data_IF_348050919868
#
_entry.id   IF_348050919868
#
_cell.length_a   1.000
_cell.length_b   1.000
_cell.length_c   1.000
_cell.angle_alpha   90.00
_cell.angle_beta   90.00
_cell.angle_gamma   90.00
#
_symmetry.space_group_name_H-M   'P 1'
#
loop_
_entity.id
_entity.type
_entity.pdbx_description
1 polymer ?
#
# COMPACT_ATOMS: atom_id res chain seq x y z
N UNK A 1 -4.08 17.82 5.49
CA UNK A 1 -4.00 17.08 3.74
C UNK A 1 -4.40 15.76 3.73
N UNK A 2 -4.36 15.92 2.61
CA UNK A 2 -4.97 14.19 2.38
C UNK A 2 -3.70 13.06 1.43
N UNK A 3 -3.83 12.24 1.98
CA UNK A 3 -2.12 11.05 1.21
C UNK A 3 -3.08 11.10 -0.26
N UNK A 4 -3.75 11.04 -0.92
CA UNK A 4 -4.31 11.21 -2.50
C UNK A 4 -5.48 12.34 -2.48
N UNK A 5 -4.95 13.10 -3.65
CA UNK A 5 -5.66 14.29 -4.10
C UNK A 5 -5.88 14.59 -5.75
N UNK A 6 -6.77 13.21 -5.99
CA UNK A 6 -6.75 13.41 -7.60
C UNK A 6 -7.91 14.46 -8.41
N UNK A 7 -6.97 14.41 -9.42
CA UNK A 7 -7.83 15.35 -10.51
C UNK A 7 -8.05 15.19 -11.63
N UNK A 8 -9.06 15.36 -12.69
CA UNK A 8 -9.07 15.23 -13.85
C UNK A 8 -7.85 15.87 -14.43
N UNK A 9 -7.09 15.20 -15.97
CA UNK A 9 -6.58 16.00 -16.93
C UNK A 9 -7.23 16.03 -18.01
N UNK A 10 -6.65 16.58 -19.11
CA UNK A 10 -7.24 16.90 -20.61
C UNK A 10 -7.44 15.18 -21.22
N UNK A 11 -6.75 13.83 -20.74
CA UNK A 11 -7.13 12.75 -21.41
C UNK A 11 -7.27 11.67 -20.30
N UNK A 12 -7.78 12.19 -19.26
CA UNK A 12 -8.01 11.22 -17.86
C UNK A 12 -9.09 11.91 -17.33
N UNK A 13 -9.73 11.22 -16.15
CA UNK A 13 -10.74 11.24 -15.28
C UNK A 13 -10.35 11.47 -13.96
N UNK A 14 -10.82 11.85 -13.22
CA UNK A 14 -10.40 11.53 -11.20
C UNK A 14 -10.29 10.44 -11.56
N UNK A 15 -10.86 9.48 -11.36
CA UNK A 15 -10.74 7.78 -11.07
C UNK A 15 -9.44 7.40 -11.63
N UNK A 16 -8.98 7.64 -13.02
CA UNK A 16 -7.76 7.11 -13.44
C UNK A 16 -6.56 7.86 -12.77
N UNK A 17 -6.33 9.03 -12.00
CA UNK A 17 -5.69 9.68 -11.74
C UNK A 17 -5.57 8.95 -10.34
N UNK A 18 -6.78 8.93 -9.31
CA UNK A 18 -6.61 8.24 -8.07
C UNK A 18 -5.76 7.06 -8.26
N UNK A 19 -6.75 6.00 -9.33
CA UNK A 19 -5.61 5.30 -9.61
C UNK A 19 -3.81 4.91 -9.74
N UNK A 20 -4.02 5.95 -10.46
CA UNK A 20 -2.57 6.28 -11.07
C UNK A 20 -1.62 6.47 -9.78
N UNK A 21 -1.83 7.21 -8.82
CA UNK A 21 -1.39 7.75 -7.08
C UNK A 21 -1.46 6.61 -6.56
N UNK A 22 -2.11 5.99 -6.28
CA UNK A 22 -2.16 4.43 -6.04
C UNK A 22 -1.22 3.78 -6.41
N UNK A 23 -1.27 3.43 -7.76
CA UNK A 23 0.06 2.97 -8.49
C UNK A 23 1.36 3.33 -7.90
N UNK A 24 1.61 4.83 -8.17
CA UNK A 24 2.81 5.60 -7.92
C UNK A 24 3.18 5.34 -6.33
N UNK A 25 2.38 5.18 -5.05
CA UNK A 25 2.56 5.17 -4.09
C UNK A 25 3.07 3.49 -3.26
N UNK A 26 2.12 2.39 -3.99
CA UNK A 26 1.98 1.16 -3.28
C UNK A 26 2.62 0.15 -4.67
N UNK A 27 3.28 0.98 -6.18
CA UNK A 27 3.09 -0.02 -7.00
C UNK A 27 2.09 -0.64 -7.94
N UNK A 28 2.21 -1.27 -8.43
CA UNK A 28 1.71 -2.16 -9.49
C UNK A 28 0.22 -2.97 -9.16
N UNK A 29 -0.85 -2.49 -9.34
CA UNK A 29 -1.74 -3.90 -9.09
C UNK A 29 -1.43 -5.14 -9.85
N UNK A 30 -1.78 -6.12 -9.04
CA UNK A 30 -1.61 -7.30 -8.95
C UNK A 30 -2.77 -7.50 -10.53
N UNK A 31 -2.11 -8.08 -11.54
CA UNK A 31 -3.16 -8.14 -13.06
C UNK A 31 -4.39 -8.80 -12.48
N UNK A 32 -4.18 -10.22 -12.01
CA UNK A 32 -5.77 -10.51 -11.61
C UNK A 32 -6.68 -9.84 -10.64
N UNK A 33 -6.01 -8.68 -10.06
CA UNK A 33 -6.80 -7.66 -9.40
C UNK A 33 -7.07 -6.87 -10.59
N UNK A 34 -6.48 -6.08 -11.07
CA UNK A 34 -6.46 -4.88 -12.36
C UNK A 34 -7.87 -5.45 -13.13
N UNK A 35 -7.90 -7.10 -13.53
CA UNK A 35 -8.41 -6.79 -14.11
C UNK A 35 -10.04 -7.50 -14.18
N UNK A 36 -9.97 -7.77 -12.61
CA UNK A 36 -11.69 -8.33 -11.98
C UNK A 36 -12.52 -7.48 -11.95
N UNK A 37 -12.55 -6.25 -11.87
CA UNK A 37 -13.42 -5.40 -11.42
C UNK A 37 -14.41 -4.84 -12.80
N UNK A 38 -15.42 -4.74 -12.30
CA UNK A 38 -16.75 -4.32 -13.58
C UNK A 38 -16.12 -3.17 -14.26
N UNK A 39 -15.32 -2.20 -13.46
CA UNK A 39 -14.88 -0.73 -14.40
C UNK A 39 -13.26 -1.21 -15.24
N UNK A 40 -12.57 -2.28 -14.83
CA UNK A 40 -11.31 -2.24 -15.21
C UNK A 40 -11.02 -2.25 -16.62
N UNK A 41 -12.73 -2.72 -17.31
CA UNK A 41 -12.07 -2.35 -18.84
C UNK A 41 -11.42 -0.72 -19.20
N UNK A 42 -12.60 -0.20 -18.15
CA UNK A 42 -12.16 1.33 -18.67
C UNK A 42 -10.87 1.97 -18.40
N UNK A 43 -10.05 1.72 -17.28
CA UNK A 43 -9.29 1.71 -16.49
C UNK A 43 -7.69 1.05 -17.11
N UNK A 44 -7.82 -0.13 -17.21
CA UNK A 44 -6.70 -1.15 -17.19
C UNK A 44 -7.00 -1.76 -18.80
N UNK A 45 -5.77 -1.39 -19.42
CA UNK A 45 -5.59 -2.31 -20.86
C UNK A 45 -5.27 -3.93 -20.63
N UNK A 46 -6.28 -4.97 -21.50
CA UNK A 46 -6.04 -5.95 -21.61
C UNK A 46 -4.76 -6.66 -21.91
N UNK A 47 -4.14 -6.08 -22.32
CA UNK A 47 -2.80 -6.39 -23.12
C UNK A 47 -1.54 -6.18 -22.44
N UNK A 48 -0.78 -7.09 -21.29
CA UNK A 48 0.23 -6.51 -20.67
C UNK A 48 1.10 -6.01 -21.49
N UNK A 49 1.04 -5.18 -22.37
CA UNK A 49 2.69 -4.83 -22.06
C UNK A 49 3.69 -4.13 -21.00
N UNK A 50 4.54 -4.87 -21.14
CA UNK A 50 5.39 -4.61 -19.96
C UNK A 50 5.86 -3.48 -20.37
N UNK A 51 5.85 -2.32 -19.36
CA UNK A 51 6.06 -1.44 -19.94
C UNK A 51 7.77 -1.26 -20.01
N UNK A 52 8.58 -0.75 -20.52
CA UNK A 52 10.10 -1.23 -20.69
C UNK A 52 11.22 -0.89 -19.97
N UNK A 53 10.52 0.16 -18.91
CA UNK A 53 10.83 1.17 -18.40
C UNK A 53 10.96 0.22 -16.56
N UNK A 54 10.05 -0.86 -16.70
CA UNK A 54 9.83 -1.13 -15.09
C UNK A 54 10.84 -2.89 -15.36
N UNK A 55 11.65 -2.93 -16.76
CA UNK A 55 12.73 -4.36 -16.54
C UNK A 55 13.63 -3.52 -16.09
N UNK A 56 13.95 -2.48 -15.90
CA UNK A 56 15.63 -2.06 -15.49
C UNK A 56 16.20 -2.12 -13.85
N UNK A 57 14.77 -2.01 -13.25
CA UNK A 57 15.78 -2.11 -11.72
C UNK A 57 15.16 -3.19 -10.57
N UNK A 58 15.38 -4.78 -11.42
CA UNK A 58 15.03 -5.77 -10.82
C UNK A 58 16.76 -6.60 -10.75
N UNK A 59 17.31 -5.75 -9.28
CA UNK A 59 18.91 -6.28 -9.34
C UNK A 59 18.05 -8.02 -9.07
N UNK A 60 19.08 -8.99 -9.84
CA UNK A 60 18.78 -10.39 -9.83
C UNK A 60 18.64 -10.56 -8.18
N UNK A 61 17.76 -11.17 -7.91
CA UNK A 61 18.11 -11.63 -6.04
C UNK A 61 16.13 -11.40 -5.15
N UNK A 62 15.35 -10.70 -5.98
CA UNK A 62 14.13 -10.61 -5.49
C UNK A 62 12.82 -11.38 -5.94
N UNK A 63 12.64 -12.10 -5.38
CA UNK A 63 12.02 -13.23 -5.96
C UNK A 63 10.85 -12.75 -6.10
N UNK A 64 10.46 -11.28 -5.59
CA UNK A 64 8.69 -11.39 -6.49
C UNK A 64 8.94 -10.84 -7.94
N UNK A 65 8.82 -12.01 -8.32
CA UNK A 65 8.21 -12.13 -9.91
C UNK A 65 7.12 -11.22 -9.47
N UNK A 66 7.16 -9.72 -9.88
CA UNK A 66 6.01 -8.63 -10.31
C UNK A 66 5.35 -9.50 -11.74
N UNK A 67 3.75 -9.88 -11.58
CA UNK A 67 2.76 -10.06 -12.85
C UNK A 67 2.69 -8.83 -13.39
N UNK A 68 3.27 -8.99 -14.56
CA UNK A 68 3.34 -7.56 -15.68
C UNK A 68 1.57 -6.80 -15.04
N UNK A 69 1.46 -5.65 -14.31
CA UNK A 69 0.72 -4.95 -13.95
C UNK A 69 -0.55 -4.65 -15.59
N UNK A 70 -1.77 -4.89 -15.20
CA UNK A 70 -2.72 -4.25 -16.11
C UNK A 70 -2.20 -2.46 -16.45
N UNK A 71 -1.76 -1.98 -17.66
CA UNK A 71 -1.23 -0.91 -17.63
C UNK A 71 -2.58 0.33 -17.34
N UNK A 72 -1.87 1.24 -17.46
CA UNK A 72 -3.03 2.58 -17.33
C UNK A 72 -3.38 2.58 -18.73
N UNK A 73 -4.72 2.83 -19.62
CA UNK A 73 -5.54 3.63 -20.35
C UNK A 73 -4.64 5.26 -20.83
N UNK A 74 -5.04 5.72 -19.65
CA UNK A 74 -4.86 7.15 -19.97
C UNK A 74 -3.46 7.71 -19.47
N UNK A 75 -2.90 6.78 -18.52
CA UNK A 75 -1.81 7.58 -18.02
C UNK A 75 -0.69 6.80 -17.74
N UNK A 76 0.37 7.32 -18.48
CA UNK A 76 1.73 6.57 -19.02
C UNK A 76 3.03 6.94 -18.60
N UNK A 77 2.62 8.28 -17.84
CA UNK A 77 3.51 8.66 -16.81
C UNK A 77 3.39 8.46 -15.53
N UNK A 78 3.87 7.63 -14.46
CA UNK A 78 4.02 7.13 -13.83
C UNK A 78 5.32 8.23 -12.85
N UNK A 79 4.94 8.27 -11.75
CA UNK A 79 6.18 8.94 -10.70
C UNK A 79 6.37 8.15 -9.09
N UNK A 80 6.64 7.45 -9.53
CA UNK A 80 6.85 6.40 -8.03
C UNK A 80 7.32 6.93 -6.95
N UNK A 81 6.59 7.28 -5.99
CA UNK A 81 7.03 8.02 -4.90
C UNK A 81 6.07 6.75 -3.25
N UNK A 82 7.60 5.76 -3.17
CA UNK A 82 6.86 4.82 -1.82
C UNK A 82 6.48 5.84 -0.87
N UNK A 83 5.88 5.12 -0.06
CA UNK A 83 5.06 5.59 1.11
C UNK A 83 6.42 5.99 1.82
N UNK A 84 7.31 5.77 2.32
CA UNK A 84 7.86 5.88 3.26
C UNK A 84 8.71 7.23 3.04
N UNK A 85 9.33 7.64 1.60
CA UNK A 85 9.32 9.13 0.97
C UNK A 85 8.39 9.70 0.61
N UNK A 86 7.30 9.73 0.80
CA UNK A 86 6.23 10.49 0.73
C UNK A 86 5.57 10.93 2.09
N UNK A 87 5.71 9.95 3.53
CA UNK A 87 6.52 10.72 4.45
C UNK A 87 7.48 11.53 5.25
N UNK A 88 8.21 11.11 4.51
CA UNK A 88 9.55 11.85 4.92
C UNK A 88 9.40 13.42 4.12
N UNK A 89 9.08 13.73 2.67
CA UNK A 89 8.78 14.72 1.78
C UNK A 89 8.03 15.47 2.25
N UNK A 90 6.68 15.02 2.47
CA UNK A 90 5.63 16.04 1.98
C UNK A 90 5.05 15.79 3.87
N UNK A 91 5.59 14.92 4.99
CA UNK A 91 4.86 14.34 5.95
C UNK A 91 5.74 15.15 7.01
N UNK A 92 7.38 15.85 6.49
CA UNK A 92 8.30 15.88 7.45
C UNK A 92 9.09 14.53 8.54
N UNK A 93 8.41 13.54 8.06
CA UNK A 93 8.20 12.51 9.63
C UNK A 93 10.39 12.35 9.40
N UNK A 94 10.63 11.55 10.11
CA UNK A 94 12.47 11.26 10.23
C UNK A 94 12.29 10.32 9.53
N UNK A 95 13.34 9.88 8.88
CA UNK A 95 14.26 8.88 8.44
C UNK A 95 13.14 7.57 8.67
N UNK A 96 14.02 7.09 10.29
CA UNK A 96 13.71 5.85 11.24
C UNK A 96 12.25 6.34 11.54
N UNK A 97 11.43 7.04 11.76
CA UNK A 97 10.17 7.03 11.91
C UNK A 97 9.49 6.55 10.48
N UNK A 98 9.53 6.95 9.44
CA UNK A 98 9.14 6.67 8.25
C UNK A 98 9.46 5.57 8.01
N UNK A 99 10.46 4.57 7.93
CA UNK A 99 10.42 3.26 7.93
C UNK A 99 9.89 2.79 8.73
N UNK A 100 9.70 3.11 10.11
CA UNK A 100 8.73 2.22 10.90
C UNK A 100 7.44 1.99 10.74
N UNK A 101 6.81 3.42 10.33
CA UNK A 101 5.54 3.57 10.40
C UNK A 101 5.41 2.73 8.65
N UNK A 102 5.94 3.58 7.64
CA UNK A 102 5.48 2.68 6.53
C UNK A 102 5.53 0.69 7.10
N UNK A 103 6.34 0.10 7.45
CA UNK A 103 6.06 -1.28 7.97
C UNK A 103 4.79 -1.81 8.46
N UNK A 104 4.49 -0.91 9.46
CA UNK A 104 3.27 -0.87 9.86
C UNK A 104 1.84 -0.77 8.80
N UNK A 105 1.99 0.04 8.11
CA UNK A 105 1.19 0.98 6.84
C UNK A 105 1.05 -0.47 5.84
N UNK A 106 1.97 -0.38 5.50
CA UNK A 106 2.31 -1.53 3.78
C UNK A 106 1.90 -2.90 4.19
N UNK A 107 1.18 -3.37 5.16
CA UNK A 107 1.03 -4.98 4.98
C UNK A 107 -0.44 -4.58 5.14
N UNK A 108 -1.11 -3.37 5.42
CA UNK A 108 -2.59 -3.21 5.63
C UNK A 108 -3.12 -2.43 4.17
N UNK A 109 -2.30 -1.95 3.82
CA UNK A 109 -2.43 -1.45 2.30
C UNK A 109 -1.98 -2.14 1.24
N UNK A 110 -1.72 -3.75 1.21
CA UNK A 110 -1.86 -4.51 0.32
C UNK A 110 -2.76 -4.56 -0.25
N UNK A 111 -2.53 -4.13 -2.12
CA UNK A 111 -3.34 -4.45 -3.05
C UNK A 111 -3.91 -5.40 -3.27
N UNK A 112 -3.51 -6.52 -3.08
CA UNK A 112 -4.34 -7.74 -2.93
C UNK A 112 -4.92 -8.29 -1.60
N UNK A 113 -6.28 -8.24 -1.68
CA UNK A 113 -7.11 -8.28 -0.32
C UNK A 113 -6.76 -9.38 0.29
N UNK A 114 -6.66 -10.91 -0.43
CA UNK A 114 -6.42 -12.33 0.28
C UNK A 114 -5.14 -11.88 1.09
N UNK A 115 -4.23 -10.85 0.60
CA UNK A 115 -2.77 -10.71 1.30
C UNK A 115 -3.01 -9.79 2.26
N UNK A 116 -3.89 -8.35 2.17
CA UNK A 116 -3.84 -7.61 3.53
C UNK A 116 -4.14 -7.90 4.65
N UNK A 117 -3.15 -7.73 5.46
CA UNK A 117 -3.01 -7.94 6.81
C UNK A 117 -4.26 -7.10 7.44
N UNK A 118 -4.59 -7.99 8.56
CA UNK A 118 -5.81 -7.93 9.16
C UNK A 118 -5.85 -6.97 10.61
N UNK A 119 -6.69 -6.16 10.84
CA UNK A 119 -6.35 -5.13 12.29
C UNK A 119 -5.62 -5.89 13.18
N UNK A 120 -6.38 -7.51 13.20
CA UNK A 120 -6.09 -7.84 14.46
C UNK A 120 -4.49 -8.20 14.68
N UNK A 121 -3.98 -8.89 13.33
CA UNK A 121 -2.67 -9.13 13.20
C UNK A 121 -1.86 -8.11 13.41
N UNK A 122 -1.98 -6.81 13.19
CA UNK A 122 -1.83 -5.50 13.29
C UNK A 122 -1.30 -5.26 14.50
N UNK A 123 -1.94 -5.90 15.67
CA UNK A 123 -2.32 -4.81 16.70
C UNK A 123 -0.86 -5.25 17.55
N UNK A 124 0.09 -6.16 17.26
CA UNK A 124 1.46 -6.40 17.72
C UNK A 124 2.49 -6.35 17.25
N UNK A 125 2.16 -5.05 16.45
CA UNK A 125 3.50 -4.51 15.61
C UNK A 125 3.63 -3.69 16.61
N UNK A 126 4.97 -3.57 16.37
CA UNK A 126 6.41 -2.84 16.71
C UNK A 126 6.13 -1.11 16.77
N UNK A 127 5.38 -1.29 16.13
CA UNK A 127 4.95 0.55 15.91
C UNK A 127 4.07 1.25 17.15
N UNK A 128 3.35 0.13 17.42
CA UNK A 128 2.25 0.40 18.55
C UNK A 128 2.72 -0.43 20.16
N UNK A 129 4.35 -0.28 20.42
CA UNK A 129 4.93 -0.69 21.47
C UNK A 129 4.24 0.80 22.28
N UNK A 130 4.33 0.73 23.58
CA UNK A 130 4.00 1.99 24.46
C UNK A 130 2.79 2.94 24.09
N UNK A 131 2.49 2.78 22.90
CA UNK A 131 0.87 3.47 22.53
C UNK A 131 -0.11 3.07 23.88
N UNK A 132 -0.44 3.80 24.65
CA UNK A 132 -0.99 3.62 25.97
C UNK A 132 -2.73 4.15 24.92
N UNK A 133 -3.60 3.31 25.59
CA UNK A 133 -4.85 3.13 25.10
C UNK A 133 -5.86 3.60 25.96
N UNK A 134 -6.35 4.63 26.17
CA UNK A 134 -7.13 5.29 27.13
C UNK A 134 -9.07 4.42 27.17
N UNK A 135 -9.00 3.77 27.99
CA UNK A 135 -10.33 2.87 28.17
C UNK A 135 -9.83 1.44 27.78
N UNK A 136 -8.83 0.60 27.80
CA UNK A 136 -8.55 -0.69 27.48
C UNK A 136 -8.41 -1.21 29.48
N UNK A 137 -9.83 -1.23 29.84
CA UNK A 137 -9.33 -2.22 31.41
C UNK A 137 -8.54 -3.22 31.19
N UNK A 138 -7.85 -2.77 31.35
CA UNK A 138 -6.87 -4.50 31.81
C UNK A 138 -7.47 -5.06 32.80
N UNK A 139 -8.53 -6.59 32.11
CA UNK A 139 -8.69 -7.52 33.15
C UNK A 139 -7.18 -8.10 33.51
N UNK A 140 -7.14 -7.85 35.02
CA UNK A 140 -6.17 -8.53 35.02
C UNK A 140 -6.61 -10.10 35.69
N UNK A 141 -6.28 -10.90 35.05
CA UNK A 141 -6.63 -12.40 35.18
C UNK A 141 -5.15 -12.68 36.28
N UNK A 142 -5.94 -11.72 37.52
CA UNK A 142 -5.05 -12.73 39.16
C UNK A 142 -5.67 -14.02 38.90
N UNK A 143 -5.09 -15.07 38.57
CA UNK A 143 -5.28 -16.57 39.00
C UNK A 143 -4.21 -16.14 40.07
N UNK A 144 -4.66 -16.15 41.28
CA UNK A 144 -4.02 -16.36 42.86
C UNK A 144 -4.53 -17.69 42.43
N UNK A 145 -3.93 -18.75 42.80
CA UNK A 145 -4.07 -20.10 43.03
C UNK A 145 -3.74 -19.96 44.70
N UNK A 146 -5.18 -20.62 44.85
CA UNK A 146 -5.38 -20.84 46.12
C UNK A 146 -5.08 -22.30 46.42
N UNK A 147 -4.01 -22.58 46.87
CA UNK A 147 -3.41 -24.01 47.31
C UNK A 147 -3.66 -23.94 48.93
N UNK A 148 -4.65 -25.27 49.51
CA UNK A 148 -4.80 -25.35 50.65
C UNK A 148 -4.78 -27.15 50.59
#
# INVERSE_FOLDING_TARGET
>A
DYMFDPHPGTRYNKDDDHIAQVIELMGPFPRSIALSGKFSSEIFTRKGALHPRFRRREKAGSXHRASAPGELKHIHKLKFWPLHSVLQDKYLISEPESMQLESFLEPMLNLNPDKRATAQAMLTHEWLDGVIVQGASLASSDSSVFLC
#
